data_IF_294745039861
#
_entry.id   IF_294745039861
#
_cell.length_a   1.000
_cell.length_b   1.000
_cell.length_c   1.000
_cell.angle_alpha   90.00
_cell.angle_beta   90.00
_cell.angle_gamma   90.00
#
_symmetry.space_group_name_H-M   'P 1'
#
loop_
_entity.id
_entity.type
_entity.pdbx_description
1 polymer ?
#
# COMPACT_ATOMS: atom_id res chain seq x y z
N UNK A 1 -12.66 2.97 0.04
CA UNK A 1 -12.65 3.17 -1.56
C UNK A 1 -10.98 3.18 -2.14
N UNK A 2 -10.73 2.11 -2.12
CA UNK A 2 -9.69 1.97 -3.09
C UNK A 2 -9.40 0.19 -3.34
N UNK A 3 -10.50 -0.14 -3.91
CA UNK A 3 -10.81 -1.72 -4.08
C UNK A 3 -9.61 -1.85 -5.43
N UNK A 4 -8.87 -1.60 -6.08
CA UNK A 4 -8.10 -1.90 -6.76
C UNK A 4 -6.54 -1.98 -6.45
N UNK A 5 -5.58 -3.26 -6.32
CA UNK A 5 -4.30 -3.29 -5.69
C UNK A 5 -3.67 -4.32 -6.82
N UNK A 6 -3.70 -4.58 -7.77
CA UNK A 6 -3.25 -4.87 -8.69
C UNK A 6 -2.77 -4.59 -9.74
N UNK A 7 -1.47 -4.60 -10.23
CA UNK A 7 -1.15 -3.66 -11.77
C UNK A 7 -2.24 -4.61 -12.67
N UNK A 8 -2.63 -5.74 -12.46
CA UNK A 8 -3.59 -6.09 -13.58
C UNK A 8 -5.07 -5.48 -13.81
N UNK A 9 -5.88 -5.37 -12.70
CA UNK A 9 -7.03 -4.15 -12.45
C UNK A 9 -7.03 -2.73 -13.21
N UNK A 10 -5.71 -1.87 -12.45
CA UNK A 10 -5.39 -0.76 -13.60
C UNK A 10 -5.58 -1.12 -15.03
N UNK A 11 -4.32 -2.22 -15.64
CA UNK A 11 -4.17 -2.15 -16.79
C UNK A 11 -5.20 -2.25 -17.62
N UNK A 12 -6.46 -3.37 -16.91
CA UNK A 12 -7.71 -3.28 -17.35
C UNK A 12 -8.27 -2.47 -17.59
N UNK A 13 -8.88 -1.70 -16.66
CA UNK A 13 -9.37 -0.20 -16.45
C UNK A 13 -8.86 0.82 -17.65
N UNK A 14 -7.57 0.59 -18.05
CA UNK A 14 -6.89 1.96 -19.18
C UNK A 14 -7.00 0.81 -20.26
N UNK A 15 -7.27 -0.46 -20.58
CA UNK A 15 -7.47 -1.09 -21.48
C UNK A 15 -6.04 -1.34 -22.56
N UNK A 16 -5.16 -1.72 -21.72
CA UNK A 16 -3.76 -1.88 -21.78
C UNK A 16 -3.02 -3.15 -21.18
N UNK A 17 -2.44 -3.83 -21.85
CA UNK A 17 -1.68 -4.99 -21.18
C UNK A 17 -0.82 -4.54 -19.60
N UNK A 18 -0.83 -5.99 -18.37
CA UNK A 18 -0.26 -5.32 -17.77
C UNK A 18 1.21 -5.01 -17.49
N UNK A 19 1.72 -5.70 -18.86
CA UNK A 19 3.68 -5.33 -18.92
C UNK A 19 3.79 -3.86 -19.87
N UNK A 20 2.59 -3.76 -20.37
CA UNK A 20 2.73 -2.16 -21.07
C UNK A 20 2.61 -1.55 -19.92
N UNK A 21 1.31 -1.27 -18.90
CA UNK A 21 1.35 -0.33 -17.68
C UNK A 21 2.49 -0.35 -17.07
N UNK A 22 3.67 -1.75 -16.55
CA UNK A 22 4.69 -1.68 -15.68
C UNK A 22 5.87 -0.70 -16.22
N UNK A 23 5.98 -1.35 -17.58
CA UNK A 23 7.14 -0.49 -18.21
C UNK A 23 6.71 0.84 -18.45
N UNK A 24 5.92 1.27 -18.90
CA UNK A 24 5.13 2.93 -19.21
C UNK A 24 5.82 3.55 -17.43
N UNK A 25 5.05 3.18 -16.81
CA UNK A 25 5.28 3.45 -15.26
C UNK A 25 6.65 3.74 -14.78
N UNK A 26 7.50 2.72 -14.76
CA UNK A 26 8.75 2.64 -14.91
C UNK A 26 9.59 3.53 -15.90
N UNK A 27 9.67 3.47 -16.75
CA UNK A 27 9.83 4.50 -17.90
C UNK A 27 10.08 5.85 -17.26
N UNK A 28 8.57 6.52 -16.81
CA UNK A 28 8.16 7.76 -16.49
C UNK A 28 8.86 8.12 -15.04
N UNK A 29 8.76 7.14 -13.90
CA UNK A 29 8.68 7.30 -12.50
C UNK A 29 10.45 6.71 -11.73
N UNK A 30 10.74 5.40 -12.48
CA UNK A 30 11.77 4.73 -12.11
C UNK A 30 11.58 3.44 -11.14
N UNK A 31 9.77 3.53 -11.18
CA UNK A 31 9.53 1.96 -10.48
C UNK A 31 7.89 1.47 -11.32
N UNK A 32 8.29 -0.02 -11.29
CA UNK A 32 6.44 -0.21 -11.35
C UNK A 32 5.33 0.05 -11.15
N UNK A 33 4.22 0.00 -11.54
CA UNK A 33 3.06 0.29 -11.15
C UNK A 33 2.40 -0.47 -9.84
N UNK A 34 3.33 -1.81 -9.65
CA UNK A 34 3.18 -2.62 -8.51
C UNK A 34 3.51 -2.06 -7.18
N UNK A 35 5.29 -1.43 -7.45
CA UNK A 35 5.82 -0.57 -6.58
C UNK A 35 4.99 0.44 -5.85
N UNK A 36 4.37 1.58 -6.66
CA UNK A 36 3.59 2.49 -6.32
C UNK A 36 1.83 2.09 -5.84
N UNK A 37 1.57 1.02 -6.57
CA UNK A 37 0.59 0.65 -5.41
C UNK A 37 0.69 0.18 -3.79
N UNK A 38 1.79 -0.38 -3.72
CA UNK A 38 1.94 -0.42 -2.45
C UNK A 38 2.48 0.73 -1.52
N UNK A 39 3.72 1.27 -2.28
CA UNK A 39 4.18 2.71 -1.65
C UNK A 39 2.60 3.66 -1.24
N UNK A 40 1.43 3.63 -2.04
CA UNK A 40 0.31 4.48 -1.85
C UNK A 40 -0.68 3.93 -0.80
N UNK A 41 -0.95 2.44 -0.43
CA UNK A 41 -1.26 1.25 0.69
C UNK A 41 -0.50 1.74 1.72
N UNK A 42 0.55 1.83 1.58
CA UNK A 42 1.46 2.28 2.87
C UNK A 42 1.79 3.61 3.29
N UNK A 43 1.75 4.55 2.70
CA UNK A 43 1.35 6.07 2.66
C UNK A 43 0.04 6.00 3.87
N UNK A 44 -1.59 5.29 3.06
CA UNK A 44 -2.29 5.45 3.98
C UNK A 44 -2.63 4.75 5.08
N UNK A 45 -1.76 3.46 5.04
CA UNK A 45 -1.43 3.15 6.30
C UNK A 45 -0.96 3.95 7.41
N UNK A 46 -0.15 4.15 7.01
CA UNK A 46 0.68 6.04 7.97
C UNK A 46 -0.16 6.89 8.61
N UNK A 47 -0.78 7.34 7.28
CA UNK A 47 -1.89 8.45 8.02
C UNK A 47 -3.06 7.47 8.90
N UNK A 48 -3.60 6.30 8.41
CA UNK A 48 -4.77 5.65 9.38
C UNK A 48 -4.05 5.44 11.09
N UNK A 49 -2.64 5.29 10.69
CA UNK A 49 -2.05 4.86 12.02
C UNK A 49 -1.96 6.14 13.09
N UNK A 50 -1.84 7.42 12.33
CA UNK A 50 -1.53 9.11 12.92
C UNK A 50 -2.47 9.65 13.32
N UNK A 51 -3.96 9.18 12.65
CA UNK A 51 -4.77 10.13 12.65
C UNK A 51 -5.93 9.07 13.58
N UNK A 52 -6.19 8.25 14.23
CA UNK A 52 -7.06 7.20 14.60
C UNK A 52 -6.42 6.66 15.41
N UNK A 53 -7.49 5.50 16.17
CA UNK A 53 -7.07 5.03 16.90
C UNK A 53 -7.44 3.31 16.63
N UNK A 54 -7.66 3.12 15.45
CA UNK A 54 -8.27 1.70 14.85
C UNK A 54 -6.78 0.71 15.14
N UNK A 55 -6.88 -0.42 15.64
CA UNK A 55 -5.71 -1.36 15.75
C UNK A 55 -5.25 -1.68 14.80
N UNK A 56 -4.25 -2.57 14.46
CA UNK A 56 -3.36 -2.59 13.16
C UNK A 56 -4.05 -3.52 12.58
N UNK A 57 -5.35 -4.86 12.98
CA UNK A 57 -5.71 -5.47 12.23
C UNK A 57 -7.00 -4.91 11.44
N UNK A 58 -7.43 -3.70 12.08
CA UNK A 58 -8.53 -2.97 11.65
C UNK A 58 -8.21 -1.93 10.53
N UNK A 59 -7.01 -1.42 10.55
CA UNK A 59 -5.97 -0.67 9.52
C UNK A 59 -5.87 -1.52 8.34
N UNK A 60 -5.41 -3.18 8.82
CA UNK A 60 -5.25 -4.08 7.64
C UNK A 60 -6.60 -4.92 6.89
N UNK A 61 -7.73 -4.64 7.27
CA UNK A 61 -8.72 -5.01 6.33
C UNK A 61 -9.59 -3.97 5.74
N UNK A 62 -9.18 -2.50 6.65
CA UNK A 62 -9.77 -1.38 5.70
C UNK A 62 -8.61 -1.05 4.36
N UNK A 63 -7.53 -1.52 4.99
CA UNK A 63 -6.67 -1.03 3.59
C UNK A 63 -7.27 -2.22 2.64
N UNK A 64 -7.57 -3.77 3.03
CA UNK A 64 -8.23 -4.97 2.33
C UNK A 64 -7.51 -5.63 2.31
N UNK A 65 -6.60 -5.51 3.29
CA UNK A 65 -5.52 -6.76 3.13
C UNK A 65 -6.23 -7.83 4.07
N UNK A 66 -6.73 -9.18 4.38
CA UNK A 66 -7.23 -10.45 4.74
C UNK A 66 -6.30 -10.85 5.84
N UNK A 67 -5.04 -11.45 5.17
CA UNK A 67 -3.88 -11.45 5.99
C UNK A 67 -3.17 -10.48 6.84
N UNK A 68 -3.36 -9.99 7.74
CA UNK A 68 -2.94 -8.80 9.25
C UNK A 68 -1.41 -9.16 9.00
N UNK A 69 -0.41 -10.52 8.87
CA UNK A 69 0.74 -10.95 9.09
C UNK A 69 1.30 -10.12 8.06
N UNK A 70 0.72 -10.80 6.89
CA UNK A 70 0.44 -9.94 5.24
C UNK A 70 1.19 -8.55 5.11
N UNK A 71 0.17 -7.58 5.86
CA UNK A 71 0.41 -6.43 5.59
C UNK A 71 1.28 -5.50 6.81
N UNK A 72 1.65 -6.39 8.19
CA UNK A 72 2.29 -5.92 8.85
C UNK A 72 4.09 -6.23 8.12
N UNK A 73 4.11 -7.26 7.29
CA UNK A 73 5.74 -7.29 6.68
C UNK A 73 6.02 -6.14 5.83
N UNK A 74 4.89 -6.31 4.88
CA UNK A 74 4.94 -5.11 3.66
C UNK A 74 5.09 -3.67 4.18
N UNK A 75 3.69 -3.44 5.38
CA UNK A 75 4.48 -1.94 5.93
C UNK A 75 5.68 -1.88 6.30
N UNK A 76 6.50 -3.35 7.28
CA UNK A 76 7.41 -2.55 7.69
C UNK A 76 8.68 -3.09 6.53
N UNK A 77 8.70 -3.13 5.62
CA UNK A 77 9.26 -3.43 4.63
C UNK A 77 9.93 -1.96 3.68
N UNK A 78 8.23 -1.32 4.15
CA UNK A 78 8.09 0.13 3.13
C UNK A 78 8.36 1.37 3.78
N UNK A 79 8.20 0.77 5.29
CA UNK A 79 7.98 2.31 6.23
C UNK A 79 9.63 2.07 6.65
N UNK A 80 10.17 0.92 6.82
CA UNK A 80 11.46 0.73 7.64
C UNK A 80 11.45 0.63 9.41
N UNK A 81 9.88 0.65 10.32
CA UNK A 81 9.67 0.33 11.09
C UNK A 81 8.48 -1.02 10.65
N UNK A 82 7.80 -1.31 12.27
CA UNK A 82 6.38 -2.25 12.25
C UNK A 82 5.73 -1.22 12.43
N UNK A 83 4.08 -1.58 12.18
CA UNK A 83 2.83 -0.31 12.19
C UNK A 83 3.12 0.13 13.47
N UNK A 84 3.46 -0.97 14.86
CA UNK A 84 3.57 -0.49 15.90
C UNK A 84 4.61 0.55 16.47
N UNK A 85 5.56 0.30 16.45
CA UNK A 85 6.75 1.18 16.16
C UNK A 85 6.34 2.31 15.69
N UNK A 86 5.87 2.62 14.73
CA UNK A 86 5.24 3.79 13.79
C UNK A 86 4.66 4.65 14.33
N UNK A 87 3.32 4.23 15.03
CA UNK A 87 2.18 4.59 15.70
C UNK A 87 2.76 5.08 16.97
N UNK A 88 3.77 3.96 18.13
CA UNK A 88 4.06 4.79 18.93
C UNK A 88 4.86 6.61 19.40
N UNK A 89 5.66 6.22 17.98
CA UNK A 89 6.79 7.28 17.66
C UNK A 89 6.08 8.48 16.93
N UNK A 90 4.72 8.15 16.39
CA UNK A 90 4.05 9.26 15.70
C UNK A 90 3.13 9.21 16.15
N UNK A 91 2.07 8.83 16.49
CA UNK A 91 0.21 9.01 16.80
C UNK A 91 0.73 10.67 17.90
N UNK A 92 -0.68 11.14 17.10
CA UNK A 92 -0.63 12.47 17.86
C UNK A 92 -1.91 12.09 18.86
#
# INVERSE_FOLDING_TARGET
MNTQKSPSQYAFLLHISTPYLNESVKSATGFTAGYWIQYEIILEAKRLLFYTDMNIKEISFKLGYEDYSYFTRLFTKIAGASPLQFRKNYQK
#
